data_IF_633388127765
#
_entry.id   IF_633388127765
#
_cell.length_a   1.000
_cell.length_b   1.000
_cell.length_c   1.000
_cell.angle_alpha   90.00
_cell.angle_beta   90.00
_cell.angle_gamma   90.00
#
_symmetry.space_group_name_H-M   'P 1'
#
loop_
_entity.id
_entity.type
_entity.pdbx_description
1 polymer ?
#
# COMPACT_ATOMS: atom_id res chain seq x y z
N UNK A 1 -12.45 -26.28 -12.66
CA UNK A 1 -11.40 -26.95 -11.83
C UNK A 1 -11.62 -26.06 -10.58
N UNK A 2 -12.00 -27.39 -9.65
CA UNK A 2 -11.32 -27.05 -7.64
C UNK A 2 -10.61 -26.92 -7.37
N UNK A 3 -9.99 -25.85 -6.69
CA UNK A 3 -8.23 -26.29 -5.96
C UNK A 3 -8.64 -27.22 -5.02
N UNK A 4 -7.24 -27.93 -4.82
CA UNK A 4 -7.22 -28.77 -4.16
C UNK A 4 -7.37 -28.41 -2.71
N UNK A 5 -7.92 -28.62 -1.54
CA UNK A 5 -8.48 -27.89 -0.27
C UNK A 5 -6.97 -27.21 0.40
N UNK A 6 -6.38 -28.32 0.90
CA UNK A 6 -4.85 -28.20 1.43
C UNK A 6 -4.58 -26.73 0.55
N UNK A 7 -4.21 -26.38 -0.88
CA UNK A 7 -3.98 -25.43 -1.33
C UNK A 7 -4.45 -24.27 -0.46
N UNK A 8 -5.90 -23.93 -0.60
CA UNK A 8 -6.97 -22.98 -0.50
C UNK A 8 -6.83 -22.72 1.02
N UNK A 9 -6.50 -23.51 1.85
CA UNK A 9 -5.71 -23.73 3.67
C UNK A 9 -4.72 -22.62 3.34
N UNK A 10 -3.62 -22.93 2.80
CA UNK A 10 -2.07 -22.31 2.75
C UNK A 10 -2.34 -21.47 2.33
N UNK A 11 -3.17 -20.64 1.12
CA UNK A 11 -3.36 -19.31 0.88
C UNK A 11 -4.25 -18.72 1.69
N UNK A 12 -4.82 -19.00 2.30
CA UNK A 12 -5.70 -18.69 3.56
C UNK A 12 -4.95 -18.28 4.60
N UNK A 13 -3.91 -19.16 5.19
CA UNK A 13 -2.92 -18.76 6.01
C UNK A 13 -1.90 -17.40 6.15
N UNK A 14 -1.27 -17.60 4.27
CA UNK A 14 -0.19 -16.66 4.11
C UNK A 14 -1.06 -15.61 3.93
N UNK A 15 -2.51 -15.35 3.56
CA UNK A 15 -2.99 -14.12 3.66
C UNK A 15 -3.47 -13.42 4.79
N UNK A 16 -3.90 -14.47 6.04
CA UNK A 16 -3.94 -13.79 7.64
C UNK A 16 -2.18 -13.59 8.11
N UNK A 17 -1.38 -13.94 7.52
CA UNK A 17 -0.43 -13.24 7.94
C UNK A 17 -0.16 -11.90 7.37
N UNK A 18 -0.14 -11.75 5.86
CA UNK A 18 -0.23 -10.88 5.70
C UNK A 18 -0.79 -9.61 5.87
N UNK A 19 -2.22 -9.75 6.03
CA UNK A 19 -3.21 -9.33 7.02
C UNK A 19 -2.98 -8.60 8.46
N UNK A 20 -2.58 -9.33 9.01
CA UNK A 20 -2.29 -9.28 10.42
C UNK A 20 -0.64 -8.19 10.37
N UNK A 21 0.01 -8.03 9.39
CA UNK A 21 1.21 -7.75 9.44
C UNK A 21 0.51 -5.98 8.56
N UNK A 22 -0.47 -6.12 7.93
CA UNK A 22 -1.22 -5.02 7.32
C UNK A 22 -1.43 -4.21 8.59
N UNK A 23 -2.12 -4.59 9.53
CA UNK A 23 -2.79 -4.14 10.70
C UNK A 23 -1.66 -3.47 11.85
N UNK A 24 -0.73 -4.81 11.90
CA UNK A 24 0.57 -4.25 12.74
C UNK A 24 1.09 -2.91 12.25
N UNK A 25 1.58 -3.02 11.12
CA UNK A 25 2.24 -1.75 10.05
C UNK A 25 0.73 -0.51 10.34
N UNK A 26 -0.06 -0.62 10.14
CA UNK A 26 -1.33 0.87 10.27
C UNK A 26 -0.83 1.07 11.58
N UNK A 27 -0.86 -0.01 13.13
CA UNK A 27 -0.56 0.63 14.43
C UNK A 27 0.61 1.27 14.78
N UNK A 28 1.08 0.78 13.96
CA UNK A 28 2.75 1.68 14.35
C UNK A 28 2.99 2.60 13.70
N UNK A 29 2.47 3.04 12.28
CA UNK A 29 2.68 4.32 12.41
C UNK A 29 1.45 5.06 12.82
N UNK A 30 0.56 5.06 13.31
CA UNK A 30 0.36 5.23 14.77
C UNK A 30 1.11 5.91 15.84
N UNK A 31 1.66 4.81 15.73
CA UNK A 31 2.44 4.99 17.14
C UNK A 31 3.13 5.92 16.77
N UNK A 32 4.13 5.93 15.49
CA UNK A 32 5.05 7.03 14.94
C UNK A 32 4.56 8.47 14.80
N UNK A 33 3.42 8.19 14.52
CA UNK A 33 2.82 9.91 14.33
C UNK A 33 2.49 10.46 15.63
N UNK A 34 2.02 9.68 16.47
CA UNK A 34 1.73 9.91 17.70
C UNK A 34 3.27 10.31 18.82
N UNK A 35 4.44 10.27 18.67
CA UNK A 35 5.36 10.30 19.06
C UNK A 35 6.20 11.19 18.47
N UNK A 36 6.14 12.12 16.91
CA UNK A 36 6.32 12.59 16.26
C UNK A 36 5.48 14.06 16.99
N UNK A 37 4.26 14.35 17.29
CA UNK A 37 3.54 15.27 18.22
C UNK A 37 3.89 15.00 19.22
N UNK A 38 4.42 14.48 20.14
CA UNK A 38 5.37 14.83 21.36
C UNK A 38 6.23 15.23 20.99
N UNK A 39 7.00 15.13 20.55
CA UNK A 39 8.78 15.84 20.05
C UNK A 39 8.15 17.19 19.17
N UNK A 40 7.37 17.22 18.79
CA UNK A 40 6.92 18.24 17.76
C UNK A 40 6.83 19.55 19.08
N UNK A 41 5.65 19.06 19.82
CA UNK A 41 4.99 19.48 21.34
C UNK A 41 6.42 20.07 22.15
N UNK A 42 7.18 19.12 22.66
CA UNK A 42 8.66 19.80 23.61
C UNK A 42 9.24 20.74 22.53
N UNK A 43 9.72 20.68 21.37
CA UNK A 43 10.44 21.73 20.41
C UNK A 43 9.90 22.79 20.70
N UNK A 44 8.37 22.98 20.51
CA UNK A 44 7.49 24.30 20.70
C UNK A 44 7.38 25.19 22.22
N UNK A 45 7.69 23.99 23.63
CA UNK A 45 7.74 24.74 24.85
C UNK A 45 9.86 25.05 24.53
N UNK A 46 10.24 24.14 24.45
CA UNK A 46 11.85 24.84 24.45
C UNK A 46 11.97 26.40 23.30
N UNK A 47 11.00 26.74 22.50
CA UNK A 47 11.34 27.74 22.01
C UNK A 47 10.90 28.78 22.36
N UNK A 48 9.57 28.40 22.95
CA UNK A 48 8.48 29.77 23.74
C UNK A 48 9.21 30.18 25.12
N UNK A 49 10.25 29.19 25.91
CA UNK A 49 10.99 29.54 27.02
C UNK A 49 12.32 30.07 26.82
N UNK A 50 12.78 29.89 25.67
CA UNK A 50 14.36 30.96 24.88
C UNK A 50 13.65 31.97 24.13
N UNK A 51 12.13 32.12 24.05
CA UNK A 51 12.07 33.77 23.26
C UNK A 51 11.73 34.55 24.98
N UNK A 52 11.18 34.34 25.93
CA UNK A 52 10.74 34.81 27.24
C UNK A 52 12.33 35.83 27.16
N UNK A 53 13.75 34.85 27.08
CA UNK A 53 14.91 35.42 27.41
C UNK A 53 15.55 36.12 26.10
N UNK A 54 15.08 36.41 25.02
CA UNK A 54 15.50 36.99 23.72
C UNK A 54 15.55 38.06 24.13
N UNK A 55 16.53 38.77 23.66
CA UNK A 55 16.16 40.59 23.53
C UNK A 55 16.31 41.10 22.37
N UNK A 56 16.73 40.23 21.20
CA UNK A 56 16.75 41.08 19.95
C UNK A 56 15.73 40.31 18.89
N UNK A 57 15.23 41.50 18.49
CA UNK A 57 13.70 41.41 17.72
C UNK A 57 13.73 40.46 16.67
N UNK A 58 14.84 40.44 15.87
CA UNK A 58 15.01 39.60 14.45
C UNK A 58 15.52 38.18 14.87
N UNK A 59 15.59 37.73 16.49
CA UNK A 59 16.08 36.11 16.85
C UNK A 59 14.30 35.94 17.13
N UNK A 60 13.84 37.09 17.96
CA UNK A 60 12.52 36.42 18.23
C UNK A 60 11.14 36.15 17.26
N UNK A 61 11.49 36.82 16.09
CA UNK A 61 10.78 37.10 14.55
C UNK A 61 11.31 35.46 13.52
N UNK A 62 12.52 35.04 14.08
CA UNK A 62 12.98 34.02 13.49
C UNK A 62 11.95 32.27 14.12
N UNK A 63 11.88 32.76 15.58
CA UNK A 63 11.50 31.80 16.59
C UNK A 63 9.91 31.92 16.61
N UNK A 64 9.41 32.80 16.47
CA UNK A 64 8.19 32.93 16.32
C UNK A 64 7.70 32.21 14.42
N UNK A 65 8.78 32.01 13.39
CA UNK A 65 8.62 31.63 12.58
C UNK A 65 8.39 30.34 12.48
N UNK A 66 9.44 29.66 13.53
CA UNK A 66 9.86 27.80 13.68
C UNK A 66 8.86 27.48 14.04
N UNK A 67 7.78 28.22 15.43
CA UNK A 67 6.76 27.66 15.85
C UNK A 67 5.35 27.60 15.02
N UNK A 68 5.58 28.58 14.10
CA UNK A 68 4.36 28.57 13.22
C UNK A 68 4.61 27.37 12.16
N UNK A 69 5.39 27.27 11.91
CA UNK A 69 6.14 25.87 10.78
C UNK A 69 5.63 24.55 11.45
N UNK A 70 5.90 24.97 13.37
CA UNK A 70 5.91 23.24 14.15
C UNK A 70 4.56 22.76 14.15
N UNK A 71 3.32 24.28 14.57
CA UNK A 71 2.45 24.19 14.39
C UNK A 71 1.30 23.27 13.43
N UNK A 72 2.24 24.16 12.39
CA UNK A 72 1.48 23.72 11.11
C UNK A 72 1.34 22.07 10.76
N UNK A 73 2.58 21.74 11.30
CA UNK A 73 2.96 20.42 10.83
C UNK A 73 2.27 19.37 11.81
N UNK A 74 1.96 20.09 13.59
CA UNK A 74 1.00 19.14 14.16
C UNK A 74 -0.36 19.36 13.51
N UNK A 75 -0.63 20.51 13.08
CA UNK A 75 -2.07 20.03 12.58
C UNK A 75 -2.24 18.90 10.93
N UNK A 76 -1.09 19.24 10.63
CA UNK A 76 -1.10 17.80 9.69
C UNK A 76 -0.97 16.57 10.37
N UNK A 77 -0.45 16.24 11.27
CA UNK A 77 -0.20 15.10 11.62
C UNK A 77 -1.50 14.49 12.69
N UNK A 78 -1.84 15.67 13.23
CA UNK A 78 -3.24 15.63 13.71
C UNK A 78 -4.48 14.93 13.03
N UNK A 79 -4.36 15.73 11.66
CA UNK A 79 -5.66 15.43 10.58
C UNK A 79 -5.06 14.20 9.91
N UNK A 80 -3.62 13.10 9.94
CA UNK A 80 -2.74 12.22 9.28
C UNK A 80 -3.87 11.29 10.46
N UNK A 81 -3.98 11.60 12.16
CA UNK A 81 -4.05 10.53 12.97
C UNK A 81 -5.59 10.32 13.03
N UNK A 82 -6.51 11.48 12.71
CA UNK A 82 -7.89 11.19 12.47
C UNK A 82 -8.49 10.62 10.99
N UNK A 83 -7.48 10.55 10.53
CA UNK A 83 -8.12 10.15 9.09
C UNK A 83 -7.58 8.77 9.06
N UNK A 84 -6.64 8.14 9.68
CA UNK A 84 -6.10 6.95 9.84
C UNK A 84 -6.92 5.84 8.88
N UNK A 85 -6.03 5.57 8.39
CA UNK A 85 -7.19 4.44 7.68
C UNK A 85 -6.77 2.96 8.21
N UNK A 86 -7.98 2.85 9.13
CA UNK A 86 -8.72 1.37 9.83
C UNK A 86 -9.01 0.59 8.18
N UNK A 87 -8.83 -0.48 8.10
CA UNK A 87 -9.51 -1.12 6.85
C UNK A 87 -10.40 -1.17 7.09
N UNK A 88 -11.68 -0.54 5.80
CA UNK A 88 -13.24 -0.27 5.84
C UNK A 88 -13.95 -1.69 5.83
N UNK A 89 -12.94 -3.30 5.92
CA UNK A 89 -13.54 -4.32 5.37
C UNK A 89 -13.05 -5.47 6.22
N UNK A 90 -13.80 -6.49 6.96
CA UNK A 90 -13.16 -7.47 7.24
C UNK A 90 -12.42 -8.05 6.69
N UNK A 91 -11.22 -9.17 7.60
CA UNK A 91 -10.25 -10.48 7.22
C UNK A 91 -11.15 -11.34 6.15
N UNK A 92 -12.21 -11.81 6.59
CA UNK A 92 -12.77 -12.75 5.66
C UNK A 92 -13.63 -11.83 4.28
N UNK A 93 -14.03 -11.04 4.45
CA UNK A 93 -14.73 -10.38 2.97
C UNK A 93 -13.05 -9.99 2.63
N UNK A 94 -12.37 -9.61 2.73
CA UNK A 94 -11.08 -9.60 2.01
C UNK A 94 -10.34 -10.66 1.23
N UNK A 95 -10.47 -12.08 1.95
CA UNK A 95 -9.88 -13.28 1.95
C UNK A 95 -10.86 -13.68 0.29
N UNK A 96 -11.83 -13.48 0.82
CA UNK A 96 -13.24 -13.87 -0.18
C UNK A 96 -13.12 -13.20 -1.46
N UNK A 97 -12.76 -11.62 -1.48
CA UNK A 97 -12.53 -11.05 -2.63
C UNK A 97 -11.24 -12.01 -3.27
N UNK A 98 -10.41 -11.62 -2.38
CA UNK A 98 -8.64 -11.66 -3.30
C UNK A 98 -9.12 -13.24 -3.90
N UNK A 99 -9.72 -14.23 -2.77
CA UNK A 99 -9.90 -15.88 -3.92
C UNK A 99 -10.96 -15.89 -4.89
N UNK A 100 -11.91 -15.29 -4.93
CA UNK A 100 -12.87 -15.06 -5.89
C UNK A 100 -12.36 -14.41 -6.92
N UNK A 101 -11.36 -13.23 -6.74
CA UNK A 101 -10.65 -12.98 -7.92
C UNK A 101 -9.76 -13.85 -8.71
N UNK A 102 -8.90 -14.71 -7.66
CA UNK A 102 -7.74 -15.45 -8.35
C UNK A 102 -8.68 -16.75 -8.90
N UNK A 103 -9.81 -17.24 -8.43
CA UNK A 103 -10.63 -18.30 -8.75
C UNK A 103 -11.18 -17.45 -10.56
N UNK A 104 -11.26 -16.26 -10.93
CA UNK A 104 -11.77 -15.41 -12.32
C UNK A 104 -11.56 -14.56 -12.38
N UNK A 105 -10.35 -14.30 -12.44
CA UNK A 105 -10.29 -12.24 -12.77
C UNK A 105 -10.88 -12.15 -13.75
N UNK A 106 -11.68 -12.48 -15.07
CA UNK A 106 -12.70 -12.02 -15.82
C UNK A 106 -13.69 -11.80 -15.51
N UNK A 107 -14.36 -12.40 -14.28
CA UNK A 107 -15.60 -11.36 -13.54
C UNK A 107 -15.37 -10.13 -12.88
N UNK A 108 -14.11 -9.76 -12.92
CA UNK A 108 -13.45 -8.24 -12.42
C UNK A 108 -13.85 -7.28 -13.83
N UNK A 109 -12.67 -7.62 -15.01
CA UNK A 109 -12.77 -7.28 -16.35
C UNK A 109 -14.45 -7.06 -17.35
N UNK A 110 -15.04 -8.15 -17.03
CA UNK A 110 -16.21 -7.30 -18.15
C UNK A 110 -17.30 -6.48 -16.90
N UNK A 111 -17.82 -6.72 -16.36
CA UNK A 111 -18.57 -6.10 -14.84
C UNK A 111 -17.58 -4.75 -14.48
N UNK A 112 -16.72 -4.40 -14.59
CA UNK A 112 -15.96 -3.40 -13.75
C UNK A 112 -15.89 -2.32 -15.24
N UNK A 113 -15.55 -1.12 -14.29
CA UNK A 113 -15.09 0.36 -15.09
C UNK A 113 -13.76 0.30 -15.36
N UNK A 114 -13.38 1.50 -16.24
CA UNK A 114 -12.15 1.42 -16.57
C UNK A 114 -10.81 1.30 -15.40
N UNK A 115 -11.08 1.88 -14.37
CA UNK A 115 -10.37 1.52 -13.01
C UNK A 115 -10.23 -0.08 -12.23
N UNK A 116 -11.46 -0.49 -12.50
CA UNK A 116 -11.41 -1.94 -12.11
C UNK A 116 -10.50 -2.93 -13.02
N UNK A 117 -10.67 -2.05 -14.59
CA UNK A 117 -9.69 -3.02 -15.83
C UNK A 117 -7.93 -2.80 -15.27
N UNK A 118 -7.87 -1.70 -14.73
CA UNK A 118 -6.38 -1.58 -14.20
C UNK A 118 -5.94 -1.92 -13.41
N UNK A 119 -7.03 -2.34 -11.96
CA UNK A 119 -7.01 -3.23 -10.97
C UNK A 119 -6.68 -4.18 -11.60
N UNK A 120 -7.35 -4.97 -12.10
CA UNK A 120 -6.88 -6.58 -12.69
C UNK A 120 -5.60 -6.41 -13.34
N UNK A 121 -4.78 -5.24 -14.02
CA UNK A 121 -3.87 -5.41 -14.97
C UNK A 121 -3.12 -5.38 -13.59
N UNK A 122 -2.99 -4.16 -12.61
CA UNK A 122 -2.02 -4.55 -11.83
C UNK A 122 -1.98 -5.40 -10.62
N UNK A 123 -2.85 -6.46 -11.16
CA UNK A 123 -2.86 -7.56 -9.67
C UNK A 123 -2.20 -9.15 -10.36
N UNK A 124 -2.76 -8.82 -11.79
CA UNK A 124 -2.90 -10.14 -12.47
C UNK A 124 -0.82 -9.89 -12.84
N UNK A 125 -0.32 -8.85 -13.30
CA UNK A 125 0.97 -8.77 -13.57
C UNK A 125 1.89 -7.86 -12.98
N UNK A 126 3.58 -8.46 -12.82
CA UNK A 126 4.04 -7.90 -11.86
C UNK A 126 4.57 -6.14 -12.46
N UNK A 127 4.50 -6.91 -13.99
CA UNK A 127 5.07 -5.30 -14.82
C UNK A 127 3.81 -5.14 -15.88
N UNK A 128 4.20 -3.95 -16.54
CA UNK A 128 3.46 -3.47 -17.88
C UNK A 128 3.40 -4.15 -18.46
N UNK A 129 2.72 -4.57 -19.57
CA UNK A 129 2.86 -5.22 -20.64
C UNK A 129 3.23 -4.63 -21.36
N UNK A 130 4.73 -5.01 -22.34
CA UNK A 130 5.98 -4.30 -23.46
C UNK A 130 4.87 -4.88 -24.48
N UNK A 131 4.61 -3.77 -25.30
CA UNK A 131 4.39 -3.90 -26.96
C UNK A 131 5.70 -3.20 -27.73
N UNK A 132 5.53 -4.26 -29.07
CA UNK A 132 6.67 -3.75 -29.83
C UNK A 132 5.58 -4.43 -31.42
N UNK A 133 6.03 -2.89 -31.97
CA UNK A 133 5.03 -2.75 -33.14
C UNK A 133 5.31 -3.84 -34.47
N UNK A 134 6.38 -4.61 -34.30
CA UNK A 134 6.79 -5.35 -35.25
C UNK A 134 6.32 -6.89 -34.90
N UNK A 135 6.55 -7.06 -33.65
CA UNK A 135 6.18 -8.45 -32.84
C UNK A 135 5.07 -8.68 -31.86
N UNK A 136 4.07 -7.79 -31.60
CA UNK A 136 2.94 -7.58 -30.60
C UNK A 136 3.44 -7.59 -29.20
N UNK A 137 2.84 -7.80 -28.38
CA UNK A 137 2.69 -8.10 -27.38
C UNK A 137 3.64 -8.76 -26.62
N UNK A 138 4.86 -8.99 -26.08
CA UNK A 138 5.76 -9.78 -25.64
C UNK A 138 5.12 -10.84 -24.66
N UNK A 139 5.66 -11.88 -24.20
CA UNK A 139 5.53 -12.33 -23.04
C UNK A 139 5.19 -11.69 -21.66
N UNK A 140 4.00 -11.69 -20.92
CA UNK A 140 3.88 -11.07 -19.89
C UNK A 140 4.48 -11.72 -18.43
N UNK A 141 4.94 -11.05 -17.85
CA UNK A 141 5.79 -11.35 -16.32
C UNK A 141 4.45 -10.93 -15.56
N UNK A 142 3.83 -12.64 -15.26
CA UNK A 142 2.17 -12.87 -14.21
C UNK A 142 3.01 -12.62 -12.89
N UNK A 143 2.15 -11.97 -12.25
CA UNK A 143 2.27 -12.21 -10.47
C UNK A 143 2.21 -13.54 -9.98
N UNK A 144 2.85 -13.41 -8.87
CA UNK A 144 3.16 -15.09 -8.18
C UNK A 144 2.26 -15.81 -8.29
N UNK A 145 1.11 -15.53 -7.76
CA UNK A 145 -0.04 -15.70 -7.56
C UNK A 145 -0.41 -17.11 -9.06
N UNK A 146 -0.48 -16.24 -9.99
CA UNK A 146 -0.86 -16.72 -11.54
C UNK A 146 0.46 -17.60 -12.04
N UNK A 147 1.78 -17.15 -11.54
CA UNK A 147 2.70 -18.33 -12.12
C UNK A 147 2.72 -19.74 -11.24
N UNK A 148 2.16 -19.93 -9.84
CA UNK A 148 1.85 -21.08 -9.08
C UNK A 148 0.90 -21.51 -9.53
N UNK A 149 0.33 -20.93 -10.27
CA UNK A 149 -1.63 -21.56 -11.22
C UNK A 149 -0.72 -21.96 -12.51
N UNK A 150 0.00 -21.61 -12.89
CA UNK A 150 0.72 -21.79 -14.21
C UNK A 150 1.36 -23.51 -14.27
N UNK A 151 1.95 -23.36 -12.82
CA UNK A 151 2.87 -24.81 -12.69
C UNK A 151 2.09 -25.70 -12.45
N UNK A 152 0.34 -25.76 -11.79
CA UNK A 152 0.01 -27.11 -12.40
C UNK A 152 -1.14 -26.84 -13.72
N UNK A 153 -0.96 -26.50 -14.67
CA UNK A 153 -1.96 -26.28 -16.26
C UNK A 153 -1.08 -26.80 -16.83
N UNK A 154 -0.03 -27.96 -16.60
CA UNK A 154 0.52 -29.41 -16.91
C UNK A 154 1.29 -28.89 -18.94
N UNK A 155 0.83 -27.67 -19.45
CA UNK A 155 1.11 -27.51 -21.08
C UNK A 155 2.72 -26.92 -20.57
N UNK A 156 3.34 -27.26 -21.02
CA UNK A 156 4.40 -26.17 -21.37
C UNK A 156 4.61 -25.80 -22.40
N UNK A 157 3.70 -24.58 -22.33
CA UNK A 157 4.24 -23.48 -24.04
C UNK A 157 4.86 -22.41 -23.64
N UNK A 158 5.99 -22.53 -24.83
CA UNK A 158 7.06 -21.82 -25.16
C UNK A 158 6.82 -20.49 -24.91
N UNK A 159 7.60 -19.58 -23.91
CA UNK A 159 7.93 -17.83 -24.19
C UNK A 159 8.75 -17.82 -24.80
N UNK A 160 7.90 -16.03 -25.39
CA UNK A 160 8.00 -15.56 -26.84
C UNK A 160 9.89 -14.85 -26.10
N UNK A 161 10.62 -15.05 -26.72
CA UNK A 161 12.13 -14.44 -26.34
C UNK A 161 12.35 -13.27 -26.16
N UNK A 162 13.32 -12.63 -25.27
CA UNK A 162 13.45 -11.71 -24.54
C UNK A 162 14.00 -10.62 -25.80
N UNK A 163 13.81 -9.13 -26.25
CA UNK A 163 14.96 -8.83 -27.25
C UNK A 163 15.21 -7.74 -25.96
N UNK A 164 16.87 -8.02 -26.22
CA UNK A 164 17.60 -6.84 -25.29
C UNK A 164 17.46 -5.64 -26.20
#
# INVERSE_FOLDING_TARGET
>A
MTPREGLVRAASAIFKDIWNDSLAKVEDQKKHLRDQLGKIEKQVDQLLDRIVDASVPSVIAAYEGKVRRLESEKALITEQLSSGSVPKTTFETALRTAMTFLGNPWNLWTSGGLEDRRVVLKLAFTSHLRYARNSGFRTADFSLPFKVLEQFSGEKRGMARRSE
#
